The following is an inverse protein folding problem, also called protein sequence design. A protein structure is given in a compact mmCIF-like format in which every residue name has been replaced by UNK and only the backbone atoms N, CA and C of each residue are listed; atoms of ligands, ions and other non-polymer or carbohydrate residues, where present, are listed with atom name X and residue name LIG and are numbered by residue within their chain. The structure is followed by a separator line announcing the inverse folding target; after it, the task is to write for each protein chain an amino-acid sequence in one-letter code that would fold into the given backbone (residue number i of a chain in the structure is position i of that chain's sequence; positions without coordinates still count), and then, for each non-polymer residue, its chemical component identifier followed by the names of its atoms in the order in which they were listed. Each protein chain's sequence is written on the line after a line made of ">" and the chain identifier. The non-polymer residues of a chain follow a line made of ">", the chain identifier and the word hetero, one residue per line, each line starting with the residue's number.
data_IF_063696088483
#
_entry.id   IF_063696088483
#
_cell.length_a   1.000
_cell.length_b   1.000
_cell.length_c   1.000
_cell.angle_alpha   90.00
_cell.angle_beta   90.00
_cell.angle_gamma   90.00
#
_symmetry.space_group_name_H-M   'P 1'
#
loop_
_entity.id
_entity.type
_entity.pdbx_description
1 polymer ?
#
# COMPACT_ATOMS: atom_id res chain seq x y z
N UNK A 1 13.94 10.23 -23.30
CA UNK A 1 12.35 10.56 -23.04
C UNK A 1 12.08 9.87 -21.75
N UNK A 2 11.55 10.79 -20.74
CA UNK A 2 11.14 9.91 -19.07
C UNK A 2 10.26 8.87 -19.35
N UNK A 3 10.52 7.94 -18.65
CA UNK A 3 9.68 6.67 -18.35
C UNK A 3 8.30 7.47 -17.92
N UNK A 4 7.07 6.82 -18.57
CA UNK A 4 6.00 7.19 -18.33
C UNK A 4 5.33 6.75 -16.86
N UNK A 5 4.76 7.51 -15.96
CA UNK A 5 4.53 6.98 -14.90
C UNK A 5 3.54 5.95 -14.73
N UNK A 6 3.70 4.78 -13.83
CA UNK A 6 2.88 3.49 -14.70
C UNK A 6 0.94 4.18 -13.97
N UNK A 7 1.08 4.62 -12.98
CA UNK A 7 -0.30 4.95 -12.40
C UNK A 7 -0.92 5.71 -13.51
N UNK A 8 -0.28 6.35 -14.88
CA UNK A 8 -1.03 7.18 -15.90
C UNK A 8 -1.16 6.17 -17.06
N UNK A 9 0.02 5.06 -16.72
CA UNK A 9 -0.33 4.10 -18.22
C UNK A 9 -1.25 3.69 -17.90
N UNK A 10 -1.70 3.00 -16.17
CA UNK A 10 -2.95 2.25 -15.87
C UNK A 10 -4.19 2.92 -15.94
N UNK A 11 -4.54 4.19 -16.17
CA UNK A 11 -5.35 4.86 -16.16
C UNK A 11 -5.55 5.07 -17.47
N UNK A 12 -5.04 5.51 -18.27
CA UNK A 12 -5.31 5.28 -19.81
C UNK A 12 -5.51 4.08 -20.25
N UNK A 13 -5.44 2.99 -20.00
CA UNK A 13 -5.77 1.23 -20.24
C UNK A 13 -6.81 1.53 -19.95
N UNK A 14 -7.36 1.44 -18.68
CA UNK A 14 -8.05 1.54 -17.91
C UNK A 14 -9.69 2.01 -18.71
N UNK A 15 -8.95 3.01 -19.13
CA UNK A 15 -9.61 4.48 -20.14
C UNK A 15 -10.18 3.43 -21.66
N UNK A 16 -9.45 3.18 -22.05
CA UNK A 16 -9.45 2.43 -23.59
C UNK A 16 -9.82 0.92 -23.24
N UNK A 17 -9.87 -0.10 -21.93
CA UNK A 17 -10.01 -1.50 -22.21
C UNK A 17 -12.24 -1.16 -21.25
N UNK A 18 -12.11 -0.24 -21.06
CA UNK A 18 -13.63 0.58 -20.20
C UNK A 18 -14.49 1.62 -20.82
N UNK A 19 -13.66 1.86 -21.92
CA UNK A 19 -14.41 3.51 -22.44
C UNK A 19 -15.01 4.46 -21.35
N UNK A 20 -14.21 4.13 -20.46
CA UNK A 20 -14.63 5.21 -19.04
C UNK A 20 -14.25 6.67 -19.50
N UNK A 21 -14.61 7.48 -18.95
CA UNK A 21 -14.00 8.72 -19.19
C UNK A 21 -13.14 8.82 -18.19
N UNK A 22 -12.32 10.63 -18.60
CA UNK A 22 -10.73 10.37 -17.49
C UNK A 22 -11.22 10.37 -16.25
N UNK A 23 -12.43 11.07 -15.72
CA UNK A 23 -12.75 11.61 -14.42
C UNK A 23 -12.96 10.42 -13.78
N UNK A 24 -13.52 9.80 -14.26
CA UNK A 24 -14.51 8.15 -13.42
C UNK A 24 -13.06 7.26 -13.55
N UNK A 25 -12.58 7.15 -14.80
CA UNK A 25 -11.15 6.49 -14.66
C UNK A 25 -10.25 6.82 -13.61
N UNK A 26 -10.21 8.34 -13.51
CA UNK A 26 -8.82 8.80 -12.50
C UNK A 26 -9.73 8.97 -10.68
N UNK A 27 -10.71 8.89 -10.74
CA UNK A 27 -11.76 8.37 -9.64
C UNK A 27 -11.38 7.08 -9.11
N UNK A 28 -11.42 5.99 -9.58
CA UNK A 28 -11.56 4.41 -9.69
C UNK A 28 -9.86 4.32 -9.39
N UNK A 29 -9.02 4.59 -9.90
CA UNK A 29 -7.67 4.41 -9.59
C UNK A 29 -7.11 4.87 -8.47
N UNK A 30 -7.68 5.73 -8.07
CA UNK A 30 -7.86 6.92 -6.24
C UNK A 30 -8.13 6.15 -5.30
N UNK A 31 -8.85 5.64 -5.83
CA UNK A 31 -9.66 5.17 -4.64
C UNK A 31 -8.93 3.79 -4.07
N UNK A 32 -8.41 2.64 -5.26
CA UNK A 32 -8.18 1.24 -5.00
C UNK A 32 -6.45 2.12 -4.42
N UNK A 33 -5.79 2.89 -4.84
CA UNK A 33 -4.85 3.13 -4.39
C UNK A 33 -4.81 3.39 -3.03
N UNK A 34 -5.88 4.36 -2.51
CA UNK A 34 -5.70 5.02 -1.28
C UNK A 34 -6.61 3.72 -0.11
N UNK A 35 -7.43 2.49 -0.89
CA UNK A 35 -7.45 1.13 -0.34
C UNK A 35 -6.09 0.26 -0.16
N UNK A 36 -5.39 0.31 -1.12
CA UNK A 36 -4.02 -0.04 -1.36
C UNK A 36 -2.81 0.21 -0.07
N UNK A 37 -2.76 1.61 -0.50
CA UNK A 37 -1.83 2.19 0.69
C UNK A 37 -2.53 1.94 2.38
N UNK A 38 -3.83 2.52 3.00
CA UNK A 38 -4.14 1.80 3.51
C UNK A 38 -3.96 0.50 4.68
N UNK A 39 -4.09 -0.89 3.67
CA UNK A 39 -4.04 -2.23 3.63
C UNK A 39 -2.40 -2.16 4.06
N UNK A 40 -2.03 -1.81 3.21
CA UNK A 40 -0.38 -1.68 3.31
C UNK A 40 0.54 -1.33 4.86
N UNK A 41 -0.29 0.36 5.21
CA UNK A 41 0.05 0.70 6.60
C UNK A 41 -0.69 -0.13 7.55
N UNK A 42 -1.98 -0.50 8.01
CA UNK A 42 -2.53 -1.56 8.62
C UNK A 42 -1.50 -2.59 8.52
N UNK A 43 -0.95 -3.48 7.86
CA UNK A 43 0.05 -4.51 7.92
C UNK A 43 1.55 -4.57 8.52
N UNK A 44 2.25 -3.18 8.44
CA UNK A 44 3.14 -3.28 8.51
C UNK A 44 3.34 -2.17 9.94
N UNK A 45 1.68 -1.82 10.31
CA UNK A 45 1.54 -1.51 11.67
C UNK A 45 1.68 -2.71 12.68
N UNK A 46 0.80 -3.63 12.23
CA UNK A 46 0.87 -5.22 12.92
C UNK A 46 1.90 -5.73 13.14
N UNK A 47 3.25 -5.65 12.14
CA UNK A 47 4.43 -6.37 11.87
C UNK A 47 5.01 -5.66 12.65
N UNK A 48 5.24 -4.45 12.65
CA UNK A 48 5.54 -3.69 14.02
C UNK A 48 5.39 -3.75 15.46
N UNK A 49 4.32 -3.95 15.65
CA UNK A 49 4.11 -4.72 16.85
C UNK A 49 4.16 -5.88 17.24
N UNK A 50 4.00 -7.09 16.41
CA UNK A 50 4.86 -8.18 16.22
C UNK A 50 6.53 -7.92 16.94
N UNK A 51 7.19 -7.34 16.42
CA UNK A 51 8.36 -6.97 16.40
C UNK A 51 8.64 -6.40 17.51
N UNK A 52 7.88 -5.49 18.33
CA UNK A 52 8.37 -4.96 19.35
C UNK A 52 7.92 -5.71 20.99
N UNK A 53 7.14 -6.73 20.85
CA UNK A 53 6.74 -7.83 21.87
C UNK A 53 7.77 -8.59 21.80
N UNK A 54 7.94 -9.67 20.44
CA UNK A 54 9.22 -10.52 20.51
C UNK A 54 10.33 -9.38 20.94
N UNK A 55 11.03 -8.21 20.38
CA UNK A 55 12.29 -7.97 21.27
C UNK A 55 12.21 -7.57 22.52
N UNK A 56 10.60 -7.16 23.15
CA UNK A 56 10.03 -6.83 25.13
C UNK A 56 10.61 -8.44 25.61
N UNK A 57 9.83 -9.23 24.78
CA UNK A 57 10.16 -11.06 25.32
C UNK A 57 11.77 -11.25 25.63
N UNK A 58 12.52 -11.23 24.46
CA UNK A 58 14.14 -11.22 24.75
C UNK A 58 14.32 -10.39 25.68
N UNK A 59 14.48 -9.22 25.89
CA UNK A 59 14.64 -8.36 26.79
C UNK A 59 14.23 -9.03 28.29
N UNK A 60 13.26 -9.29 28.51
CA UNK A 60 12.98 -9.93 29.89
C UNK A 60 13.85 -11.65 30.00
N UNK A 61 13.78 -12.00 29.50
CA UNK A 61 15.14 -13.65 29.13
C UNK A 61 16.25 -12.99 29.67
N UNK A 62 16.77 -12.17 28.92
CA UNK A 62 17.97 -11.73 29.56
C UNK A 62 18.05 -10.73 30.72
N UNK A 63 16.99 -10.23 30.86
CA UNK A 63 17.16 -9.78 32.36
C UNK A 63 17.22 -10.93 33.56
N UNK A 64 16.29 -11.93 33.19
CA UNK A 64 16.31 -12.92 34.13
C UNK A 64 17.33 -13.69 34.51
N UNK A 65 18.18 -14.02 33.71
CA UNK A 65 19.92 -14.51 33.72
C UNK A 65 20.58 -14.07 34.36
#
# INVERSE_FOLDING_TARGET
>A
MHPRHPIIELTELLMRETDLPQDRASALVRRIWDAGVAEGTRRMMDDLAAANRESEELRRALDDE
#
